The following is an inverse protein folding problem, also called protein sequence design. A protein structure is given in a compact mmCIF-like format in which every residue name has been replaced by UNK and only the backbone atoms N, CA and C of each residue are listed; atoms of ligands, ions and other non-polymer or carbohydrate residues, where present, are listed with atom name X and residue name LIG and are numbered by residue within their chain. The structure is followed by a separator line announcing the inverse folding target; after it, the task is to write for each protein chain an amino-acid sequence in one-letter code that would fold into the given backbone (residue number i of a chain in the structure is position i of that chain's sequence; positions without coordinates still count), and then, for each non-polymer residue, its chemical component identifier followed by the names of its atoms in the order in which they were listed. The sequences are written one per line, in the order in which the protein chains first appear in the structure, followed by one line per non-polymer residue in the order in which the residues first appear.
data_IF_579463754083
#
_entry.id   IF_579463754083
#
_cell.length_a   1.000
_cell.length_b   1.000
_cell.length_c   1.000
_cell.angle_alpha   90.00
_cell.angle_beta   90.00
_cell.angle_gamma   90.00
#
_symmetry.space_group_name_H-M   'P 1'
#
loop_
_entity.id
_entity.type
_entity.pdbx_description
1 polymer ?
#
# COMPACT_ATOMS: atom_id res chain seq x y z
N UNK A 1 -3.97 -14.61 -64.81
CA UNK A 1 -3.53 -15.06 -63.34
C UNK A 1 -3.34 -13.63 -62.89
N UNK A 2 -4.31 -13.51 -62.13
CA UNK A 2 -3.98 -12.32 -60.68
C UNK A 2 -3.57 -13.14 -59.87
N UNK A 3 -2.59 -12.95 -58.80
CA UNK A 3 -1.69 -13.40 -57.97
C UNK A 3 -2.42 -12.22 -56.68
N UNK A 4 -3.31 -12.75 -55.84
CA UNK A 4 -4.08 -12.03 -54.79
C UNK A 4 -2.66 -12.36 -53.75
N UNK A 5 -1.61 -11.46 -53.17
CA UNK A 5 -0.58 -11.03 -52.39
C UNK A 5 -1.41 -11.10 -50.82
N UNK A 6 -1.64 -12.35 -50.01
CA UNK A 6 -2.07 -11.92 -48.73
C UNK A 6 -2.21 -11.13 -47.83
N UNK A 7 -3.20 -9.95 -48.09
CA UNK A 7 -3.47 -8.84 -46.86
C UNK A 7 -4.16 -9.63 -45.72
N UNK A 8 -2.92 -10.62 -44.67
CA UNK A 8 -4.09 -10.64 -43.51
C UNK A 8 -2.28 -10.76 -42.33
N UNK A 9 -1.98 -9.94 -42.16
CA UNK A 9 -1.52 -9.63 -40.85
C UNK A 9 -2.12 -8.32 -39.89
N UNK A 10 -3.15 -8.24 -39.88
CA UNK A 10 -3.80 -7.18 -39.26
C UNK A 10 -4.12 -7.89 -37.73
N UNK A 11 -3.73 -7.51 -36.43
CA UNK A 11 -3.98 -7.26 -34.81
C UNK A 11 -4.04 -8.50 -34.13
N UNK A 12 -3.07 -9.01 -33.56
CA UNK A 12 -3.17 -9.46 -32.42
C UNK A 12 -2.04 -8.45 -31.52
N UNK A 13 -1.70 -7.68 -31.26
CA UNK A 13 -0.85 -6.87 -30.58
C UNK A 13 -2.04 -5.50 -29.27
N UNK A 14 -3.15 -5.28 -29.16
CA UNK A 14 -3.57 -5.19 -28.23
C UNK A 14 -3.88 -5.76 -27.16
N UNK A 15 -3.11 -6.12 -26.14
CA UNK A 15 -3.47 -6.65 -24.85
C UNK A 15 -2.54 -7.16 -23.95
N UNK A 16 -1.44 -5.69 -23.82
CA UNK A 16 -0.63 -5.71 -22.42
C UNK A 16 -1.17 -4.35 -22.45
N UNK A 17 -2.12 -4.08 -22.00
CA UNK A 17 -2.80 -2.80 -21.00
C UNK A 17 -1.88 -3.14 -19.48
N UNK A 18 -1.00 -3.41 -19.61
CA UNK A 18 0.04 -3.37 -17.99
C UNK A 18 -0.79 -2.23 -17.01
N UNK A 19 -1.83 -3.16 -16.62
CA UNK A 19 -2.41 -3.00 -15.18
C UNK A 19 -1.23 -2.79 -13.99
N UNK A 20 -0.74 -1.34 -14.41
CA UNK A 20 0.50 -0.88 -13.50
C UNK A 20 -0.83 -0.08 -12.76
N UNK A 21 -0.68 -1.51 -11.61
CA UNK A 21 -1.64 -1.20 -10.65
C UNK A 21 -1.24 -0.07 -9.57
N UNK A 22 -1.92 1.53 -9.63
CA UNK A 22 -1.65 2.63 -9.17
C UNK A 22 -2.30 2.36 -7.89
N UNK A 23 -1.33 3.20 -7.04
CA UNK A 23 -1.49 3.29 -6.01
C UNK A 23 -2.94 3.26 -5.69
N UNK A 24 -3.83 4.35 -6.11
CA UNK A 24 -5.19 4.36 -6.31
C UNK A 24 -6.33 3.17 -6.04
N UNK A 25 -5.39 2.14 -7.16
CA UNK A 25 -6.16 1.14 -7.31
C UNK A 25 -6.74 0.42 -6.01
N UNK A 26 -5.47 0.27 -5.72
CA UNK A 26 -5.20 -0.68 -4.54
C UNK A 26 -6.05 0.07 -3.00
N UNK A 27 -6.11 1.61 -2.80
CA UNK A 27 -6.84 1.87 -1.93
C UNK A 27 -8.31 2.00 -2.47
N UNK A 28 -9.00 1.92 -3.71
CA UNK A 28 -10.35 1.24 -4.03
C UNK A 28 -10.74 0.36 -3.44
N UNK A 29 -9.24 -1.08 -3.84
CA UNK A 29 -9.65 -2.27 -3.59
C UNK A 29 -9.76 -2.41 -1.76
N UNK A 30 -8.94 -1.48 -1.39
CA UNK A 30 -8.65 -2.19 0.24
C UNK A 30 -8.68 -0.95 1.38
N UNK A 31 -9.84 -0.29 0.99
CA UNK A 31 -10.37 0.42 2.15
C UNK A 31 -10.97 -0.72 3.57
N UNK A 32 -11.14 -1.60 3.09
CA UNK A 32 -11.85 -2.56 3.86
C UNK A 32 -10.75 -3.60 4.18
N UNK A 33 -10.63 -3.83 5.53
CA UNK A 33 -9.42 -4.73 6.00
C UNK A 33 -10.03 -5.86 6.05
N UNK A 34 -9.84 -7.05 5.64
CA UNK A 34 -10.45 -8.23 5.71
C UNK A 34 -10.14 -9.31 6.54
N UNK A 35 -9.03 -8.98 7.33
CA UNK A 35 -8.41 -9.72 8.68
C UNK A 35 -7.57 -8.54 9.13
N UNK A 36 -7.65 -8.53 10.75
CA UNK A 36 -6.97 -8.03 11.83
C UNK A 36 -5.43 -8.43 12.42
N UNK A 37 -4.64 -7.48 12.43
CA UNK A 37 -3.60 -8.07 12.88
C UNK A 37 -2.40 -6.71 13.09
N UNK A 38 -1.57 -6.87 13.01
CA UNK A 38 -0.53 -5.91 12.68
C UNK A 38 0.33 -5.74 11.88
N UNK A 39 0.13 -4.44 10.70
CA UNK A 39 1.33 -4.03 9.81
C UNK A 39 2.02 -3.22 9.90
N UNK A 40 3.60 -3.75 9.29
CA UNK A 40 4.48 -2.74 9.76
C UNK A 40 5.21 -2.35 7.76
N UNK A 41 5.16 -1.25 7.78
CA UNK A 41 5.40 -0.55 6.29
C UNK A 41 6.16 0.57 6.51
N UNK A 42 6.74 0.77 5.43
CA UNK A 42 7.03 2.21 4.91
C UNK A 42 5.86 3.19 4.56
N UNK A 43 6.03 4.47 4.92
CA UNK A 43 4.51 5.14 4.75
C UNK A 43 4.95 6.01 3.58
N UNK A 44 3.76 6.15 2.98
CA UNK A 44 3.52 7.10 2.13
C UNK A 44 2.43 8.13 1.82
N UNK A 45 2.70 9.75 1.95
CA UNK A 45 1.82 10.33 2.21
C UNK A 45 1.32 11.11 1.01
N UNK A 46 2.21 10.50 -0.15
CA UNK A 46 1.36 11.02 -1.38
C UNK A 46 0.31 10.26 -1.88
N UNK A 47 -0.83 10.27 -1.45
CA UNK A 47 -1.59 9.73 -1.52
C UNK A 47 -2.62 11.04 -2.24
N UNK A 48 -3.06 10.61 -3.36
CA UNK A 48 -3.60 11.57 -4.22
C UNK A 48 -4.88 12.45 -3.76
N UNK A 49 -5.95 13.05 -4.00
CA UNK A 49 -6.95 13.59 -3.52
C UNK A 49 -7.91 12.36 -3.30
N UNK A 50 -7.87 11.41 -3.98
CA UNK A 50 -8.39 9.96 -3.60
C UNK A 50 -7.77 9.57 -2.87
N UNK A 51 -7.01 9.59 -1.89
CA UNK A 51 -6.32 9.25 -0.64
C UNK A 51 -6.56 9.93 0.77
N UNK A 52 -7.37 11.31 0.35
CA UNK A 52 -7.84 11.83 1.47
C UNK A 52 -9.00 11.34 2.44
N UNK A 53 -8.72 11.55 3.45
CA UNK A 53 -9.92 11.03 4.17
C UNK A 53 -11.14 11.10 3.85
N UNK A 54 -11.60 12.19 3.84
CA UNK A 54 -12.94 12.46 3.06
C UNK A 54 -13.11 11.47 1.89
N UNK A 55 -12.11 11.54 1.01
CA UNK A 55 -12.38 10.47 0.12
C UNK A 55 -13.00 9.01 0.37
N UNK A 56 -11.90 8.81 1.16
CA UNK A 56 -12.03 6.95 1.87
C UNK A 56 -13.53 7.21 2.22
N UNK A 57 -13.89 7.92 2.89
CA UNK A 57 -15.35 7.62 4.09
C UNK A 57 -16.27 7.58 2.93
N UNK A 58 -16.48 9.26 2.48
CA UNK A 58 -17.39 9.72 1.28
C UNK A 58 -17.78 8.24 0.57
N UNK A 59 -16.83 7.97 -0.05
CA UNK A 59 -16.53 7.60 -1.42
C UNK A 59 -16.46 6.25 -1.65
N UNK A 60 -16.28 5.35 -0.58
CA UNK A 60 -15.95 3.93 -0.31
C UNK A 60 -17.21 3.54 0.59
N UNK A 61 -18.15 4.81 1.46
CA UNK A 61 -19.15 3.81 2.07
C UNK A 61 -18.57 3.10 3.43
N UNK A 62 -17.21 4.09 3.47
CA UNK A 62 -16.69 3.27 4.80
C UNK A 62 -17.34 3.70 6.33
N UNK A 63 -17.20 2.28 7.15
CA UNK A 63 -18.28 2.12 8.34
C UNK A 63 -17.63 2.91 9.54
N UNK A 64 -15.83 3.11 9.75
CA UNK A 64 -15.16 3.68 10.33
C UNK A 64 -15.79 4.97 11.38
N UNK A 65 -15.86 4.58 12.59
CA UNK A 65 -16.49 6.21 13.33
C UNK A 65 -15.59 7.10 13.33
N UNK A 66 -14.18 7.19 12.74
CA UNK A 66 -13.59 8.06 12.64
C UNK A 66 -13.48 8.91 11.32
N UNK A 67 -14.98 8.11 10.72
CA UNK A 67 -15.30 8.69 9.46
C UNK A 67 -16.36 10.46 9.56
N UNK A 68 -16.67 10.05 11.23
CA UNK A 68 -17.81 11.57 11.72
C UNK A 68 -16.45 12.39 12.31
N UNK A 69 -15.10 11.84 12.31
CA UNK A 69 -13.45 13.14 12.62
C UNK A 69 -13.06 13.21 11.62
N UNK A 70 -13.08 13.16 10.57
CA UNK A 70 -12.35 13.40 8.96
C UNK A 70 -11.40 14.39 9.41
N UNK A 71 -11.67 15.18 9.71
CA UNK A 71 -10.47 16.30 10.27
C UNK A 71 -9.48 16.39 11.42
N UNK A 72 -10.07 15.62 12.12
CA UNK A 72 -8.80 15.19 13.04
C UNK A 72 -7.71 14.15 12.71
N UNK A 73 -8.07 12.77 11.10
CA UNK A 73 -7.07 12.67 10.92
C UNK A 73 -6.38 12.70 9.06
N UNK A 74 -5.06 12.03 9.45
CA UNK A 74 -4.64 11.75 7.78
C UNK A 74 -4.38 10.82 7.35
N UNK A 75 -4.86 10.09 5.92
CA UNK A 75 -4.92 8.80 5.57
C UNK A 75 -3.21 8.74 5.26
N UNK A 76 -2.66 7.41 4.99
CA UNK A 76 -1.38 7.27 5.18
C UNK A 76 -1.96 5.66 4.09
N UNK A 77 -0.25 5.69 3.40
CA UNK A 77 -0.55 4.00 3.27
C UNK A 77 0.84 3.80 3.58
N UNK A 78 0.73 2.35 4.72
CA UNK A 78 1.59 1.78 5.38
C UNK A 78 2.03 0.16 4.47
N UNK A 79 3.27 0.63 3.50
CA UNK A 79 3.76 -0.31 2.53
C UNK A 79 4.41 -1.32 3.02
N UNK A 80 3.93 -2.54 3.15
CA UNK A 80 4.38 -3.63 3.72
C UNK A 80 5.35 -4.45 2.83
N UNK A 81 5.12 -4.28 1.64
CA UNK A 81 5.65 -5.18 0.44
C UNK A 81 5.39 -4.31 -1.27
N UNK A 82 6.48 -4.63 -2.30
CA UNK A 82 6.34 -4.29 -3.57
C UNK A 82 6.81 -5.60 -4.19
N UNK A 83 5.63 -5.55 -4.90
CA UNK A 83 5.98 -6.73 -5.91
C UNK A 83 5.84 -6.71 -7.68
N UNK A 84 6.40 -7.07 -8.61
CA UNK A 84 6.66 -7.10 -10.15
C UNK A 84 4.95 -7.19 -10.50
N UNK A 85 4.53 -8.66 -10.13
CA UNK A 85 3.21 -8.89 -10.06
C UNK A 85 2.18 -8.43 -9.75
N UNK A 86 2.63 -8.66 -8.12
CA UNK A 86 1.43 -8.17 -6.82
C UNK A 86 1.46 -7.11 -7.28
N UNK A 87 2.09 -5.77 -7.18
CA UNK A 87 2.08 -4.21 -6.69
C UNK A 87 2.27 -4.41 -5.53
N UNK A 88 2.02 -2.85 -4.98
CA UNK A 88 2.27 -2.58 -3.84
C UNK A 88 0.96 -3.39 -2.85
N UNK A 89 1.37 -3.95 -1.74
CA UNK A 89 0.98 -4.55 -0.73
C UNK A 89 1.02 -3.90 0.48
N UNK A 90 0.12 -3.40 1.52
CA UNK A 90 -0.29 -2.56 2.42
C UNK A 90 -1.51 -2.54 3.02
N UNK A 91 -1.89 -1.55 3.64
CA UNK A 91 -2.93 -0.73 4.38
C UNK A 91 -2.99 0.41 4.27
N UNK A 92 -4.06 0.92 4.09
CA UNK A 92 -4.56 2.43 4.35
C UNK A 92 -4.70 2.77 5.59
N UNK A 93 -4.74 3.21 6.09
CA UNK A 93 -4.54 3.89 7.58
C UNK A 93 -4.80 5.17 7.93
N UNK A 94 -5.37 5.10 8.95
CA UNK A 94 -5.44 7.09 9.93
C UNK A 94 -4.74 6.98 11.09
N UNK A 95 -3.66 8.61 10.04
CA UNK A 95 -3.07 8.88 11.68
C UNK A 95 -3.73 10.06 11.74
N UNK A 96 -3.55 10.35 13.00
CA UNK A 96 -3.80 11.84 13.76
C UNK A 96 -2.64 12.63 13.05
N UNK A 97 -3.58 14.08 12.58
CA UNK A 97 -3.03 14.93 12.11
C UNK A 97 -1.65 15.58 12.78
N UNK A 98 -1.49 15.93 13.80
CA UNK A 98 -0.55 16.29 14.77
C UNK A 98 0.40 15.35 15.12
N UNK A 99 0.33 13.85 14.44
CA UNK A 99 1.27 12.91 14.18
C UNK A 99 2.86 13.32 13.71
N UNK A 100 3.41 13.73 13.85
CA UNK A 100 4.50 13.84 12.72
C UNK A 100 5.40 12.55 12.33
N UNK A 101 4.80 12.53 10.89
CA UNK A 101 5.72 11.29 10.38
C UNK A 101 6.54 12.47 9.68
N UNK A 102 7.64 10.96 9.30
CA UNK A 102 8.96 11.63 8.69
C UNK A 102 8.76 11.80 6.86
N UNK A 103 9.50 12.59 6.15
CA UNK A 103 9.04 12.48 4.51
C UNK A 103 8.73 11.23 3.90
N UNK A 104 7.95 11.19 2.80
CA UNK A 104 8.25 10.34 1.95
C UNK A 104 9.17 9.56 1.74
N UNK A 105 8.97 8.20 1.57
CA UNK A 105 10.52 7.56 1.80
C UNK A 105 10.46 6.50 0.40
N UNK A 106 11.70 6.72 -0.42
CA UNK A 106 11.73 5.69 -1.55
C UNK A 106 11.57 3.99 -1.05
N UNK A 107 11.33 3.31 -1.29
CA UNK A 107 11.49 1.65 -1.23
C UNK A 107 13.14 1.75 -1.35
N UNK A 108 13.45 0.89 -0.38
CA UNK A 108 14.74 0.48 -0.10
C UNK A 108 16.00 1.17 0.01
N UNK A 109 15.15 2.75 0.23
CA UNK A 109 16.38 3.48 1.46
C UNK A 109 16.61 3.35 2.77
N UNK A 110 17.70 3.46 3.14
CA UNK A 110 18.09 2.97 5.02
C UNK A 110 17.63 4.68 5.32
N UNK A 111 17.12 5.30 4.97
CA UNK A 111 16.60 6.82 5.38
C UNK A 111 14.83 6.62 6.18
N UNK A 112 14.34 5.80 6.18
CA UNK A 112 13.45 5.33 5.85
C UNK A 112 12.77 5.14 7.51
N UNK A 113 11.61 6.01 7.94
CA UNK A 113 11.01 5.43 9.54
C UNK A 113 9.90 4.45 8.79
N UNK A 114 9.66 3.63 9.86
CA UNK A 114 8.89 2.49 9.62
C UNK A 114 7.65 2.59 10.85
N UNK A 115 6.46 2.88 9.89
CA UNK A 115 5.19 2.58 10.80
C UNK A 115 4.46 1.49 11.35
N UNK A 116 4.39 1.37 12.24
CA UNK A 116 3.28 0.23 13.05
C UNK A 116 1.85 0.49 12.42
N UNK A 117 1.23 0.08 12.01
CA UNK A 117 -0.18 0.21 12.20
C UNK A 117 -1.25 -1.10 12.72
N UNK A 118 -2.20 -0.96 13.08
CA UNK A 118 -2.93 -1.67 13.37
C UNK A 118 -4.38 -2.10 12.69
N UNK A 119 -4.54 -2.96 12.52
CA UNK A 119 -5.90 -3.08 11.62
C UNK A 119 -6.76 -3.98 11.98
N UNK A 120 -8.35 -4.04 12.00
CA UNK A 120 -9.24 -4.59 12.32
C UNK A 120 -10.22 -4.88 11.39
N UNK A 121 -10.60 -5.77 10.84
CA UNK A 121 -11.83 -6.25 9.99
C UNK A 121 -12.44 -5.43 9.77
N UNK A 122 -13.11 -4.93 8.32
CA UNK A 122 -14.21 -3.89 7.84
C UNK A 122 -14.04 -2.62 8.31
N UNK A 123 -12.80 -1.96 9.01
CA UNK A 123 -12.33 -0.62 8.67
C UNK A 123 -11.12 -0.61 8.25
N UNK A 124 -10.63 0.89 8.51
CA UNK A 124 -9.65 1.63 8.23
C UNK A 124 -8.00 0.87 9.32
N UNK A 125 -6.83 0.99 8.52
CA UNK A 125 -6.02 0.99 9.67
C UNK A 125 -5.64 2.28 10.63
N UNK A 126 -5.11 1.93 11.78
CA UNK A 126 -5.19 2.85 12.74
C UNK A 126 -3.27 3.20 13.08
N UNK A 127 -2.95 3.92 12.29
CA UNK A 127 -1.07 4.11 12.87
C UNK A 127 -1.15 4.07 14.22
N UNK A 128 -0.13 3.21 15.07
CA UNK A 128 0.20 3.00 16.25
C UNK A 128 1.33 4.15 16.64
N UNK A 129 1.93 4.47 15.58
CA UNK A 129 3.69 5.06 15.83
C UNK A 129 4.23 4.10 14.80
N UNK A 130 5.42 4.97 15.15
CA UNK A 130 6.93 4.89 14.50
C UNK A 130 7.97 3.19 14.82
N UNK A 131 7.50 2.81 14.33
CA UNK A 131 8.15 1.09 14.71
C UNK A 131 9.65 1.28 14.47
N UNK A 132 10.45 2.05 14.21
CA UNK A 132 11.94 1.98 13.83
C UNK A 132 12.04 3.57 12.72
N UNK A 133 13.06 4.13 13.29
CA UNK A 133 13.91 5.07 12.74
C UNK A 133 15.20 4.86 12.23
N UNK A 134 15.95 5.74 11.12
CA UNK A 134 16.61 5.35 10.52
C UNK A 134 18.30 5.29 11.80
N UNK A 135 18.93 4.05 11.43
CA UNK A 135 19.73 3.62 12.13
C UNK A 135 19.37 2.75 13.26
N UNK A 136 18.39 2.86 13.32
CA UNK A 136 18.13 2.00 15.05
C UNK A 136 17.84 0.38 14.93
N UNK A 137 17.91 -0.01 13.47
CA UNK A 137 17.56 -1.30 12.79
C UNK A 137 16.73 -2.51 13.30
N UNK A 138 15.65 -1.91 13.92
CA UNK A 138 14.38 -2.67 14.11
C UNK A 138 13.96 -2.99 12.80
N UNK A 139 14.00 -2.10 12.12
CA UNK A 139 13.02 -2.48 10.53
C UNK A 139 14.07 -2.11 9.61
N UNK A 140 13.80 -3.09 8.42
CA UNK A 140 14.70 -2.11 7.12
C UNK A 140 13.60 -2.77 6.06
N UNK A 141 14.17 -2.52 4.94
CA UNK A 141 13.67 -3.13 3.69
C UNK A 141 14.45 -4.21 3.19
N UNK A 142 13.70 -5.36 3.07
CA UNK A 142 14.55 -6.51 2.37
C UNK A 142 14.44 -6.80 1.14
N UNK A 143 15.60 -6.75 -0.05
CA UNK A 143 15.02 -6.52 -1.20
C UNK A 143 15.94 -5.95 -1.95
N UNK A 144 15.57 -5.49 -3.65
CA UNK A 144 15.75 -4.07 -4.49
C UNK A 144 14.95 -2.80 -4.10
N UNK A 145 15.10 -1.51 -4.72
CA UNK A 145 14.30 -0.53 -4.66
C UNK A 145 12.98 -1.28 -5.66
N UNK A 146 11.83 -1.09 -5.03
CA UNK A 146 10.57 -1.26 -5.56
C UNK A 146 10.37 -2.76 -5.92
N UNK A 147 11.50 -3.85 -5.12
CA UNK A 147 11.09 -4.97 -5.36
C UNK A 147 11.23 -5.49 -4.29
N UNK A 148 10.71 -6.06 -3.21
CA UNK A 148 10.97 -6.75 -1.79
C UNK A 148 10.02 -6.46 -0.79
N UNK A 149 10.23 -6.32 0.41
CA UNK A 149 9.22 -5.85 1.77
C UNK A 149 9.68 -5.52 2.64
N UNK A 150 9.16 -4.93 3.81
CA UNK A 150 9.94 -4.62 5.24
C UNK A 150 9.90 -6.10 6.01
N UNK A 151 11.02 -5.83 7.01
CA UNK A 151 11.52 -6.98 7.54
C UNK A 151 11.14 -6.36 9.11
N UNK A 152 10.95 -6.29 10.42
CA UNK A 152 11.24 -6.13 11.53
C UNK A 152 11.20 -6.98 12.55
N UNK A 153 12.88 -7.55 12.59
CA UNK A 153 13.25 -8.31 13.58
C UNK A 153 12.91 -8.45 15.09
N UNK A 154 13.12 -6.80 15.35
CA UNK A 154 12.97 -6.69 16.90
C UNK A 154 11.21 -7.37 16.70
N UNK A 155 9.93 -7.05 16.16
CA UNK A 155 8.50 -7.09 16.23
C UNK A 155 8.13 -8.64 15.65
N UNK A 156 9.31 -9.73 15.09
CA UNK A 156 8.94 -10.91 14.84
C UNK A 156 8.05 -10.89 13.57
N UNK A 157 8.60 -9.53 12.75
CA UNK A 157 7.62 -9.23 11.57
C UNK A 157 8.36 -9.69 10.43
N UNK A 158 7.68 -10.11 8.70
CA UNK A 158 8.47 -10.65 7.64
C UNK A 158 7.58 -10.38 6.85
N UNK A 159 7.63 -9.70 5.73
CA UNK A 159 6.44 -9.08 5.02
C UNK A 159 6.18 -10.69 3.98
N UNK A 160 7.20 -11.34 3.83
CA UNK A 160 7.00 -12.72 3.33
C UNK A 160 5.78 -13.82 3.80
N UNK A 161 6.11 -13.53 4.96
CA UNK A 161 5.45 -14.74 5.85
C UNK A 161 4.03 -14.06 6.50
N UNK A 162 4.14 -12.70 6.61
CA UNK A 162 3.02 -11.86 7.10
C UNK A 162 1.98 -11.22 5.99
N UNK A 163 2.48 -11.40 5.18
CA UNK A 163 1.55 -11.07 4.15
C UNK A 163 0.88 -12.20 3.24
N UNK A 164 1.10 -13.41 3.74
CA UNK A 164 0.46 -14.94 3.06
C UNK A 164 -0.92 -14.28 3.43
N UNK A 165 -2.18 -14.17 2.40
CA UNK A 165 -3.34 -14.17 2.35
C UNK A 165 -3.54 -12.72 2.66
N UNK A 166 -3.16 -11.62 2.31
CA UNK A 166 -3.10 -10.08 2.10
C UNK A 166 -3.28 -9.86 0.72
N UNK A 167 -2.34 -11.40 -0.24
CA UNK A 167 -2.15 -10.82 -1.66
C UNK A 167 -3.03 -11.55 -2.94
N UNK A 168 -3.99 -12.05 -2.31
CA UNK A 168 -4.97 -12.87 -3.38
C UNK A 168 -5.98 -11.90 -4.28
N UNK A 169 -6.17 -10.99 -4.15
CA UNK A 169 -6.89 -10.08 -5.10
C UNK A 169 -6.00 -8.54 -5.41
N UNK A 170 -5.26 -8.80 -6.58
CA UNK A 170 -4.74 -8.25 -7.33
C UNK A 170 -5.01 -8.27 -8.92
#
# INVERSE_FOLDING_TARGET
MRNFKGLLFISITLLALSACGSINTVIKNQNNNLHSGSVYGIHSTDLDAQGSVKYICDKTGNKDARCSHQDDYKAVFVLSAFGYADGAIGVVALAPKEMTLSENCLTGSDKCSYLKASVEAGKLGTVEGIASVPGDKKCHWSGMPRIGGVVCPAYSWDYRKDNVGNSSHF
#
